data_IF_009186356727
#
_entry.id   IF_009186356727
#
_cell.length_a   1.000
_cell.length_b   1.000
_cell.length_c   1.000
_cell.angle_alpha   90.00
_cell.angle_beta   90.00
_cell.angle_gamma   90.00
#
_symmetry.space_group_name_H-M   'P 1'
#
loop_
_entity.id
_entity.type
_entity.pdbx_description
1 polymer ?
#
# COMPACT_ATOMS: atom_id res chain seq x y z
N UNK A 1 26.30 9.40 -10.06
CA UNK A 1 25.46 9.01 -10.29
C UNK A 1 24.46 9.98 -9.39
N UNK A 2 23.91 11.39 -9.49
CA UNK A 2 23.37 12.24 -8.80
C UNK A 2 22.19 11.85 -7.26
N UNK A 3 22.01 12.25 -6.23
CA UNK A 3 21.47 12.21 -5.31
C UNK A 3 19.97 11.73 -5.93
N UNK A 4 19.73 13.11 -6.30
CA UNK A 4 18.25 13.21 -6.90
C UNK A 4 17.66 12.06 -7.57
N UNK A 5 18.30 11.33 -8.78
CA UNK A 5 17.79 10.69 -8.94
C UNK A 5 17.91 9.02 -8.45
N UNK A 6 19.20 8.48 -7.77
CA UNK A 6 18.98 7.85 -6.67
C UNK A 6 18.09 7.70 -5.56
N UNK A 7 17.43 8.63 -5.15
CA UNK A 7 16.38 9.00 -4.24
C UNK A 7 15.11 8.79 -4.83
N UNK A 8 15.06 9.72 -6.50
CA UNK A 8 13.72 8.87 -7.40
C UNK A 8 13.48 7.69 -7.51
N UNK A 9 14.76 7.11 -8.16
CA UNK A 9 14.66 5.45 -8.49
C UNK A 9 14.19 4.76 -7.17
N UNK A 10 14.61 4.67 -5.94
CA UNK A 10 14.13 3.97 -4.87
C UNK A 10 13.04 4.53 -5.01
N UNK A 11 12.22 5.34 -4.72
CA UNK A 11 10.93 6.03 -4.65
C UNK A 11 9.91 4.90 -5.23
N UNK A 12 10.07 5.24 -6.72
CA UNK A 12 9.81 4.37 -7.76
C UNK A 12 9.36 3.28 -7.59
N UNK A 13 11.16 2.15 -7.21
CA UNK A 13 10.95 1.00 -6.83
C UNK A 13 9.71 0.55 -5.57
N UNK A 14 10.14 1.27 -4.31
CA UNK A 14 9.38 1.02 -3.29
C UNK A 14 7.53 1.12 -3.54
N UNK A 15 7.35 2.43 -4.50
CA UNK A 15 5.52 2.26 -5.07
C UNK A 15 5.31 1.35 -5.62
N UNK A 16 6.19 0.78 -6.45
CA UNK A 16 6.16 -0.32 -7.63
C UNK A 16 5.85 -1.97 -6.57
N UNK A 17 6.75 -2.24 -5.73
CA UNK A 17 6.97 -3.19 -4.79
C UNK A 17 5.36 -3.06 -3.71
N UNK A 18 4.93 -1.69 -3.20
CA UNK A 18 3.69 -1.63 -2.16
C UNK A 18 2.75 -1.53 -3.43
N UNK A 19 2.19 -0.81 -4.27
CA UNK A 19 1.10 -1.04 -5.17
C UNK A 19 0.95 -2.21 -5.66
N UNK A 20 2.29 -2.69 -6.57
CA UNK A 20 1.91 -4.15 -7.13
C UNK A 20 1.66 -4.82 -6.17
N UNK A 21 2.33 -5.28 -4.83
CA UNK A 21 2.11 -6.28 -4.24
C UNK A 21 0.51 -6.06 -4.17
N UNK A 22 0.08 -4.79 -3.25
CA UNK A 22 -1.65 -4.58 -3.46
C UNK A 22 -2.24 -5.16 -4.74
N UNK A 23 -1.85 -4.73 -5.74
CA UNK A 23 -2.79 -5.22 -6.94
C UNK A 23 -2.51 -6.74 -7.17
N UNK A 24 -1.37 -7.37 -7.27
CA UNK A 24 -1.58 -8.75 -7.03
C UNK A 24 -2.03 -9.90 -5.81
N UNK A 25 -2.17 -8.94 -5.08
CA UNK A 25 -2.81 -9.76 -3.89
C UNK A 25 -4.64 -9.84 -4.06
N UNK A 26 -4.87 -8.67 -4.37
CA UNK A 26 -6.26 -8.46 -5.01
C UNK A 26 -6.73 -8.94 -6.26
N UNK A 27 -5.95 -9.33 -7.66
CA UNK A 27 -6.52 -9.60 -8.59
C UNK A 27 -6.06 -11.13 -9.12
N UNK A 28 -5.17 -11.49 -8.25
CA UNK A 28 -4.31 -13.14 -8.78
C UNK A 28 -4.35 -13.61 -7.47
N UNK A 29 -3.87 -13.50 -6.21
CA UNK A 29 -4.05 -14.21 -4.63
C UNK A 29 -5.11 -14.22 -4.69
N UNK A 30 -5.66 -13.98 -3.94
CA UNK A 30 -7.16 -13.81 -3.81
C UNK A 30 -8.33 -14.77 -4.64
N UNK A 31 -8.48 -14.32 -6.07
CA UNK A 31 -9.04 -14.97 -6.57
C UNK A 31 -8.72 -16.43 -6.77
N UNK A 32 -7.70 -16.54 -7.21
CA UNK A 32 -6.90 -18.14 -7.12
C UNK A 32 -7.01 -18.66 -6.14
N UNK A 33 -6.93 -18.19 -4.54
CA UNK A 33 -6.89 -19.34 -3.77
C UNK A 33 -8.63 -19.39 -2.82
N UNK A 34 -9.28 -18.64 -3.96
CA UNK A 34 -10.86 -18.91 -3.87
C UNK A 34 -11.50 -20.08 -4.42
N UNK A 35 -10.52 -20.39 -5.02
CA UNK A 35 -10.94 -21.54 -5.72
C UNK A 35 -11.01 -23.03 -5.26
N UNK A 36 -10.05 -22.67 -3.98
CA UNK A 36 -9.48 -23.63 -3.16
C UNK A 36 -11.02 -24.55 -2.41
N UNK A 37 -10.67 -25.93 -2.30
CA UNK A 37 -11.57 -26.44 -1.61
C UNK A 37 -11.80 -26.41 -0.18
N UNK A 38 -10.30 -26.75 0.10
CA UNK A 38 -10.55 -26.71 1.78
C UNK A 38 -10.21 -25.34 2.37
N UNK A 39 -11.50 -24.84 2.85
CA UNK A 39 -11.10 -23.36 3.51
C UNK A 39 -10.54 -22.62 3.76
N UNK A 40 -9.65 -24.15 5.35
CA UNK A 40 -8.85 -23.36 5.87
C UNK A 40 -7.70 -23.44 5.64
N UNK A 41 -7.68 -24.06 4.47
CA UNK A 41 -5.96 -23.97 3.50
C UNK A 41 -5.92 -22.43 3.29
N UNK A 42 -7.19 -21.90 2.26
CA UNK A 42 -7.42 -20.89 2.07
C UNK A 42 -7.14 -19.79 2.68
N UNK A 43 -7.51 -19.80 3.86
CA UNK A 43 -7.39 -18.84 4.90
C UNK A 43 -6.22 -18.35 5.70
N UNK A 44 -5.08 -20.07 5.31
CA UNK A 44 -4.11 -19.94 6.07
C UNK A 44 -2.95 -19.61 5.66
N UNK A 45 -3.35 -19.98 3.88
CA UNK A 45 -2.66 -19.56 2.72
C UNK A 45 -2.78 -17.69 2.51
N UNK A 46 -4.00 -17.51 2.87
CA UNK A 46 -3.71 -15.87 2.11
C UNK A 46 -3.55 -14.85 3.49
N UNK A 47 -3.35 -15.55 4.89
CA UNK A 47 -2.81 -15.01 5.87
C UNK A 47 -1.50 -14.81 6.02
N UNK A 48 -0.55 -16.34 5.84
CA UNK A 48 0.98 -16.59 5.83
C UNK A 48 1.19 -15.62 4.63
N UNK A 49 0.93 -15.43 3.51
CA UNK A 49 0.88 -14.18 2.71
C UNK A 49 1.09 -12.88 2.62
N UNK A 50 -0.15 -12.71 3.50
CA UNK A 50 -0.60 -11.31 3.77
C UNK A 50 0.51 -10.92 4.78
N UNK A 51 0.90 -11.89 5.91
CA UNK A 51 1.84 -11.21 6.97
C UNK A 51 3.20 -11.10 6.34
N UNK A 52 3.78 -12.25 5.40
CA UNK A 52 4.75 -11.87 4.99
C UNK A 52 4.96 -10.46 3.76
N UNK A 53 3.92 -10.20 3.04
CA UNK A 53 3.81 -8.71 2.12
C UNK A 53 3.77 -7.85 3.60
N UNK A 54 2.82 -7.73 4.15
CA UNK A 54 2.74 -6.87 5.33
C UNK A 54 4.57 -6.77 5.46
N UNK A 55 5.26 -7.32 6.02
CA UNK A 55 6.26 -7.04 6.50
C UNK A 55 7.24 -6.19 5.14
N UNK A 56 7.58 -6.70 3.64
CA UNK A 56 7.89 -5.99 3.14
C UNK A 56 6.95 -4.70 2.26
N UNK A 57 6.06 -4.75 2.84
CA UNK A 57 5.24 -3.56 2.50
C UNK A 57 5.71 -2.77 2.87
N UNK A 58 5.47 -2.60 4.67
CA UNK A 58 6.16 -1.47 5.45
C UNK A 58 7.69 -1.03 5.87
N UNK A 59 8.35 -2.33 5.07
CA UNK A 59 9.60 -2.01 4.55
C UNK A 59 9.66 -0.83 3.03
N UNK A 60 8.93 -1.35 2.38
CA UNK A 60 8.80 -0.25 1.13
C UNK A 60 8.29 1.16 1.43
N UNK A 61 7.09 1.08 2.66
CA UNK A 61 6.53 2.42 2.98
C UNK A 61 7.58 3.41 4.08
N UNK A 62 8.89 2.71 4.18
CA UNK A 62 10.01 3.40 4.93
C UNK A 62 10.59 3.97 4.31
N UNK A 63 10.52 3.23 3.01
CA UNK A 63 11.69 4.04 1.90
C UNK A 63 11.17 5.09 1.27
N UNK A 64 9.83 4.55 1.25
CA UNK A 64 8.78 5.23 0.47
C UNK A 64 8.66 7.33 1.14
N UNK A 65 9.18 7.37 2.32
CA UNK A 65 9.18 7.85 3.57
C UNK A 65 10.30 8.63 3.84
N UNK A 66 11.38 7.98 3.96
CA UNK A 66 12.70 7.96 3.59
C UNK A 66 13.06 9.18 2.25
N UNK A 67 12.76 8.64 1.04
CA UNK A 67 13.22 9.15 -0.42
C UNK A 67 11.83 10.30 -0.54
N UNK A 68 11.08 10.34 0.12
CA UNK A 68 9.70 11.46 0.23
C UNK A 68 10.47 12.75 0.86
N UNK A 69 11.10 13.10 1.90
CA UNK A 69 11.87 13.62 2.72
C UNK A 69 12.93 14.27 1.71
N UNK A 70 13.85 13.29 1.33
CA UNK A 70 15.13 13.62 0.40
C UNK A 70 14.81 14.38 -0.53
N UNK A 71 13.05 13.93 -1.36
CA UNK A 71 12.57 14.73 -2.48
C UNK A 71 12.59 15.66 -2.09
N UNK A 72 11.80 15.87 -1.14
CA UNK A 72 11.00 17.54 -1.01
C UNK A 72 12.21 18.61 -0.39
N UNK A 73 13.61 17.95 0.46
CA UNK A 73 14.68 18.59 0.89
C UNK A 73 15.42 19.44 -0.37
N UNK A 74 15.64 18.36 -1.56
CA UNK A 74 16.36 18.78 -2.43
C UNK A 74 15.08 19.52 -3.21
N UNK A 75 13.60 19.88 -3.09
CA UNK A 75 12.88 20.29 -4.29
C UNK A 75 12.07 20.80 -3.38
N UNK A 76 12.58 22.18 -2.45
CA UNK A 76 11.64 23.09 -1.79
C UNK A 76 10.38 23.36 -2.06
N UNK A 77 10.53 24.02 -3.65
CA UNK A 77 9.26 24.70 -4.12
C UNK A 77 8.20 23.84 -4.28
N UNK A 78 8.42 22.84 -3.86
CA UNK A 78 7.05 21.88 -4.34
C UNK A 78 5.93 21.85 -2.90
N UNK A 79 6.54 22.48 -1.62
CA UNK A 79 5.59 22.85 -1.16
C UNK A 79 4.66 24.26 -1.28
N UNK A 80 4.89 24.96 -2.36
CA UNK A 80 4.31 25.89 -3.04
C UNK A 80 3.59 25.35 -3.67
N UNK A 81 2.84 24.36 -4.01
CA UNK A 81 2.74 22.83 -4.90
C UNK A 81 1.12 22.78 -4.40
N UNK A 82 -0.29 23.38 -4.33
CA UNK A 82 -1.48 22.32 -4.18
C UNK A 82 -1.62 21.15 -4.38
N UNK A 83 -1.33 20.81 -5.78
CA UNK A 83 -0.87 19.32 -6.28
C UNK A 83 -0.51 18.56 -5.19
N UNK A 84 0.97 18.83 -4.54
CA UNK A 84 1.55 18.76 -3.89
C UNK A 84 0.96 18.08 -1.90
N UNK A 85 0.49 19.59 -1.70
CA UNK A 85 -0.82 19.17 -0.57
C UNK A 85 -1.47 17.92 -0.44
N UNK A 86 -2.11 17.75 -1.66
CA UNK A 86 -3.47 16.59 -2.21
C UNK A 86 -2.47 15.47 -2.46
N UNK A 87 -1.40 14.82 -2.78
CA UNK A 87 -0.37 14.29 -2.93
C UNK A 87 -0.47 13.49 -1.19
N UNK A 88 0.21 15.01 -0.75
CA UNK A 88 0.60 14.25 0.68
C UNK A 88 -0.50 13.61 1.68
N UNK A 89 -1.63 14.87 1.55
CA UNK A 89 -3.04 14.33 2.33
C UNK A 89 -3.60 12.73 1.72
N UNK A 90 -3.20 12.72 0.53
CA UNK A 90 -3.55 11.20 0.23
C UNK A 90 -2.12 10.33 0.89
N UNK A 91 -0.97 10.11 1.30
CA UNK A 91 -0.18 9.74 1.85
C UNK A 91 -0.50 9.02 2.91
N UNK A 92 -0.76 10.39 3.70
CA UNK A 92 -1.35 9.97 5.08
C UNK A 92 -2.49 9.47 5.61
N UNK A 93 -3.66 9.51 4.52
CA UNK A 93 -4.74 8.96 4.35
C UNK A 93 -4.29 6.99 4.00
N UNK A 94 -3.24 6.60 3.33
CA UNK A 94 -3.16 5.65 2.77
C UNK A 94 -2.35 4.94 4.18
N UNK A 95 -1.37 5.49 4.44
CA UNK A 95 -0.96 5.33 5.26
C UNK A 95 -2.28 4.49 6.62
N UNK A 96 -2.87 5.41 7.05
CA UNK A 96 -3.59 5.29 8.29
C UNK A 96 -4.62 4.41 7.54
N UNK A 97 -4.88 3.89 6.50
CA UNK A 97 -5.46 3.05 5.76
C UNK A 97 -4.87 1.53 6.00
N UNK A 98 -3.75 1.56 5.97
CA UNK A 98 -2.78 0.42 5.64
C UNK A 98 -2.35 0.02 7.43
N UNK A 99 -2.39 0.86 8.11
CA UNK A 99 -2.00 0.42 9.70
C UNK A 99 -3.58 0.06 10.24
N UNK A 100 -4.38 0.50 9.84
CA UNK A 100 -5.66 0.24 10.18
C UNK A 100 -6.23 -1.50 9.02
N UNK A 101 -5.91 -1.58 8.07
CA UNK A 101 -6.15 -2.70 7.16
C UNK A 101 -5.27 -4.01 8.18
N UNK A 102 -3.45 -3.68 8.19
CA UNK A 102 -2.78 -4.37 8.70
C UNK A 102 -2.90 -5.33 9.62
N UNK A 103 -2.72 -4.18 11.21
CA UNK A 103 -2.72 -4.37 12.71
C UNK A 103 -4.14 -3.92 13.38
N UNK A 104 -5.28 -4.13 12.43
CA UNK A 104 -6.54 -4.21 13.18
C UNK A 104 -7.46 -5.02 12.43
N UNK A 105 -8.24 -4.73 11.77
CA UNK A 105 -9.33 -5.37 10.41
C UNK A 105 -8.18 -6.98 9.94
N UNK A 106 -7.45 -6.79 9.26
CA UNK A 106 -6.53 -7.79 9.10
C UNK A 106 -6.08 -9.26 9.97
N UNK A 107 -5.88 -9.03 10.90
CA UNK A 107 -5.88 -9.70 12.21
C UNK A 107 -7.11 -10.34 12.80
N UNK A 108 -8.13 -9.10 12.70
CA UNK A 108 -9.35 -9.49 12.67
C UNK A 108 -10.27 -10.46 12.33
N UNK A 109 -10.14 -10.27 10.73
CA UNK A 109 -10.55 -10.81 9.32
C UNK A 109 -10.39 -12.26 9.68
N UNK A 110 -9.34 -12.46 9.75
CA UNK A 110 -8.19 -13.74 9.78
C UNK A 110 -8.35 -14.77 11.10
N UNK A 111 -8.76 -14.08 11.51
CA UNK A 111 -8.92 -14.88 13.46
C UNK A 111 -10.17 -16.24 13.29
N UNK A 112 -9.97 -17.60 13.67
CA UNK A 112 -10.96 -18.39 13.85
C UNK A 112 -12.20 -18.12 14.28
N UNK A 113 -13.01 -18.33 13.67
CA UNK A 113 -14.54 -17.94 13.76
C UNK A 113 -15.19 -16.20 13.68
N UNK A 114 -14.24 -15.82 12.82
CA UNK A 114 -14.36 -14.21 12.57
C UNK A 114 -15.58 -14.20 11.89
N UNK A 115 -16.63 -12.89 12.25
CA UNK A 115 -17.54 -13.13 11.63
C UNK A 115 -17.64 -12.53 10.11
N UNK A 116 -18.36 -12.62 9.16
CA UNK A 116 -18.15 -12.50 7.64
C UNK A 116 -18.46 -11.08 7.02
N UNK A 117 -19.14 -10.20 7.82
CA UNK A 117 -19.24 -8.87 8.20
C UNK A 117 -17.69 -8.43 8.28
N UNK A 118 -16.29 -9.04 8.77
CA UNK A 118 -15.47 -8.04 9.19
C UNK A 118 -14.51 -8.69 8.25
N UNK A 119 -14.45 -9.47 7.55
CA UNK A 119 -13.62 -9.59 6.17
C UNK A 119 -14.35 -8.81 4.83
N UNK A 120 -15.64 -8.72 5.06
CA UNK A 120 -16.00 -8.07 4.16
C UNK A 120 -15.31 -6.48 3.89
N UNK A 121 -15.51 -6.14 5.26
CA UNK A 121 -15.05 -4.75 6.29
C UNK A 121 -13.05 -4.56 5.22
N UNK A 122 -12.44 -5.67 6.03
CA UNK A 122 -10.94 -5.62 5.34
C UNK A 122 -10.90 -5.27 3.73
N UNK A 123 -12.13 -6.30 3.23
CA UNK A 123 -11.51 -6.03 1.77
C UNK A 123 -11.52 -4.71 1.00
N UNK A 124 -13.00 -4.52 1.81
CA UNK A 124 -13.20 -2.84 1.01
C UNK A 124 -12.18 -2.30 1.24
N UNK A 125 -11.37 -1.68 3.05
CA UNK A 125 -10.68 -0.82 3.34
C UNK A 125 -9.33 -1.31 2.37
N UNK A 126 -8.91 -2.03 1.95
CA UNK A 126 -7.60 -2.73 1.14
C UNK A 126 -7.81 -2.24 -0.42
N UNK A 127 -9.04 -2.35 -0.60
CA UNK A 127 -9.83 -1.74 -1.87
C UNK A 127 -9.88 -0.03 -2.42
N UNK A 128 -10.22 0.56 -1.36
CA UNK A 128 -10.06 1.89 -1.45
C UNK A 128 -8.15 2.28 -0.82
N UNK A 129 -7.79 1.45 -0.24
CA UNK A 129 -6.52 2.12 -0.33
C UNK A 129 -5.78 2.01 -1.18
N UNK A 130 -5.85 0.64 -2.05
CA UNK A 130 -5.25 0.67 -3.80
C UNK A 130 -5.78 1.84 -4.51
N UNK A 131 -6.99 2.28 -4.83
CA UNK A 131 -7.35 3.90 -5.25
C UNK A 131 -6.59 4.78 -4.85
N UNK A 132 -6.78 4.83 -3.65
CA UNK A 132 -6.04 6.33 -2.74
C UNK A 132 -4.50 6.16 -3.18
N UNK A 133 -3.63 5.24 -3.33
CA UNK A 133 -2.53 4.95 -3.93
C UNK A 133 -2.51 5.12 -5.39
N UNK A 134 -2.95 4.98 -6.39
CA UNK A 134 -3.14 5.02 -7.53
C UNK A 134 -3.52 6.89 -7.52
N UNK A 135 -3.96 7.30 -7.07
CA UNK A 135 -4.21 8.87 -7.16
C UNK A 135 -3.16 9.41 -6.52
N UNK A 136 -2.51 8.96 -5.68
CA UNK A 136 -0.94 9.55 -4.90
C UNK A 136 -0.04 9.35 -6.18
N UNK A 137 0.00 8.37 -6.77
CA UNK A 137 1.07 8.02 -8.38
C UNK A 137 0.34 8.79 -9.24
N UNK A 138 -0.95 9.33 -9.51
CA UNK A 138 -1.30 10.30 -10.53
C UNK A 138 -0.95 11.04 -10.56
N UNK A 139 -1.05 11.69 -8.86
CA UNK A 139 -0.67 13.41 -8.64
C UNK A 139 1.14 13.21 -8.33
N UNK A 140 1.45 12.54 -8.45
CA UNK A 140 3.64 12.39 -8.82
C UNK A 140 3.94 12.26 -9.74
N UNK A 141 2.75 11.98 -10.65
CA UNK A 141 3.59 11.90 -12.55
C UNK A 141 3.15 13.10 -12.74
N UNK A 142 2.09 13.99 -12.23
CA UNK A 142 1.53 14.96 -12.41
C UNK A 142 2.62 16.20 -12.33
N UNK A 143 3.42 16.21 -11.01
CA UNK A 143 4.25 16.84 -10.95
C UNK A 143 5.50 16.99 -11.27
N UNK A 144 6.13 16.16 -12.32
CA UNK A 144 7.01 16.01 -13.11
C UNK A 144 6.82 17.22 -14.33
N UNK A 145 5.44 17.23 -14.82
CA UNK A 145 5.32 18.13 -15.61
C UNK A 145 5.33 19.59 -15.43
#
# INVERSE_FOLDING_TARGET
MSLSLVARWLHVLAAATWLGGMLFIALVLVPVTRRLEDPRLRTRLVHELGLRFRAVGWIAIGVLVATGLVNLWLFPFLLGSPRFHWKLGLVILALVLSAFHDFVLGPRAGAPGAHPATRVRASWLARINVLVVLAIVMLGLALLR
#
